data_IF_509506301222
#
_entry.id   IF_509506301222
#
_cell.length_a   1.000
_cell.length_b   1.000
_cell.length_c   1.000
_cell.angle_alpha   90.00
_cell.angle_beta   90.00
_cell.angle_gamma   90.00
#
_symmetry.space_group_name_H-M   'P 1'
#
loop_
_entity.id
_entity.type
_entity.pdbx_description
1 polymer ?
#
# COMPACT_ATOMS: atom_id res chain seq x y z
N UNK A 1 29.93 23.03 -17.63
CA UNK A 1 29.61 22.22 -16.25
C UNK A 1 28.00 22.75 -15.33
N UNK A 2 27.79 24.06 -15.25
CA UNK A 2 26.84 24.83 -14.73
C UNK A 2 25.75 23.89 -15.38
N UNK A 3 25.83 23.88 -16.71
CA UNK A 3 24.41 23.12 -17.63
C UNK A 3 24.06 21.99 -17.18
N UNK A 4 25.21 21.29 -16.66
CA UNK A 4 24.44 19.63 -16.70
C UNK A 4 24.25 19.48 -14.84
N UNK A 5 24.87 20.53 -14.10
CA UNK A 5 24.48 20.27 -12.67
C UNK A 5 22.83 20.73 -12.22
N UNK A 6 22.63 21.69 -13.32
CA UNK A 6 21.20 21.95 -13.00
C UNK A 6 20.03 21.19 -12.74
N UNK A 7 19.63 20.46 -13.65
CA UNK A 7 19.32 19.31 -13.44
C UNK A 7 19.01 18.58 -12.18
N UNK A 8 20.15 18.08 -11.90
CA UNK A 8 20.54 17.37 -10.83
C UNK A 8 20.05 18.32 -9.39
N UNK A 9 20.40 20.01 -9.23
CA UNK A 9 19.92 20.53 -8.35
C UNK A 9 18.34 20.68 -8.80
N UNK A 10 17.55 20.39 -9.83
CA UNK A 10 16.60 20.76 -10.07
C UNK A 10 15.70 19.54 -9.43
N UNK A 11 16.13 18.81 -9.42
CA UNK A 11 16.02 17.22 -9.31
C UNK A 11 15.38 16.47 -7.75
N UNK A 12 17.03 17.46 -6.83
CA UNK A 12 17.15 17.83 -5.36
C UNK A 12 16.37 18.38 -4.77
N UNK A 13 16.60 19.64 -5.22
CA UNK A 13 14.71 20.47 -4.72
C UNK A 13 13.40 19.57 -4.62
N UNK A 14 13.08 19.18 -5.88
CA UNK A 14 11.55 18.64 -6.23
C UNK A 14 11.84 17.29 -5.52
N UNK A 15 12.73 16.76 -4.71
CA UNK A 15 13.34 15.30 -3.94
C UNK A 15 12.74 16.13 -2.54
N UNK A 16 13.99 16.80 -2.12
CA UNK A 16 13.73 17.93 -1.15
C UNK A 16 12.08 18.29 -0.20
N UNK A 17 11.60 19.10 -1.24
CA UNK A 17 9.89 18.92 -1.19
C UNK A 17 8.78 18.33 -1.22
N UNK A 18 9.27 17.19 -1.91
CA UNK A 18 8.48 16.12 -1.54
C UNK A 18 8.60 14.95 -0.04
N UNK A 19 9.68 14.83 0.48
CA UNK A 19 9.94 15.02 1.96
C UNK A 19 9.21 15.45 2.81
N UNK A 20 9.51 16.61 2.33
CA UNK A 20 8.81 17.99 3.20
C UNK A 20 7.25 17.83 3.33
N UNK A 21 6.90 17.77 2.06
CA UNK A 21 5.49 17.49 2.08
C UNK A 21 4.93 16.23 2.48
N UNK A 22 5.49 15.23 2.67
CA UNK A 22 5.56 13.98 3.41
C UNK A 22 5.57 14.06 5.04
N UNK A 23 6.35 14.83 5.55
CA UNK A 23 6.52 14.71 6.90
C UNK A 23 5.14 16.10 7.31
N UNK A 24 4.61 16.90 6.61
CA UNK A 24 3.99 17.86 6.96
C UNK A 24 1.95 16.72 6.76
N UNK A 25 2.07 15.95 5.95
CA UNK A 25 1.02 14.82 6.03
C UNK A 25 0.69 14.45 7.32
N UNK A 26 2.15 13.76 7.26
CA UNK A 26 1.87 12.99 9.38
C UNK A 26 1.62 14.36 10.55
N UNK A 27 1.31 14.98 10.29
CA UNK A 27 1.07 16.68 11.61
C UNK A 27 -0.19 16.77 10.85
N UNK A 28 -0.62 16.78 9.89
CA UNK A 28 -2.03 17.02 9.35
C UNK A 28 -3.03 15.97 9.64
N UNK A 29 -2.72 14.46 9.80
CA UNK A 29 -3.11 13.33 10.20
C UNK A 29 -3.64 13.30 10.90
N UNK A 30 -3.64 14.25 12.36
CA UNK A 30 -4.53 14.36 13.29
C UNK A 30 -5.83 14.94 13.42
N UNK A 31 -5.86 16.10 12.42
CA UNK A 31 -7.36 16.94 12.45
C UNK A 31 -7.71 15.54 11.41
N UNK A 32 -7.27 14.99 10.61
CA UNK A 32 -7.73 14.30 9.57
C UNK A 32 -8.64 13.45 10.67
N UNK A 33 -7.85 12.84 11.59
CA UNK A 33 -8.43 11.68 11.96
C UNK A 33 -9.90 12.04 13.02
N UNK A 34 -9.94 13.25 13.51
CA UNK A 34 -11.07 13.85 14.15
C UNK A 34 -12.25 14.38 13.07
N UNK A 35 -12.19 14.63 11.83
CA UNK A 35 -13.17 14.72 10.82
C UNK A 35 -13.62 13.73 10.62
N UNK A 36 -12.98 12.69 9.95
CA UNK A 36 -12.88 11.10 9.92
C UNK A 36 -13.70 10.49 10.77
N UNK A 37 -13.36 10.60 12.19
CA UNK A 37 -14.37 10.14 13.43
C UNK A 37 -15.81 10.70 13.83
N UNK A 38 -16.04 12.33 12.85
CA UNK A 38 -17.24 12.82 13.22
C UNK A 38 -18.35 11.50 11.93
N UNK A 39 -17.93 11.93 11.01
CA UNK A 39 -18.35 11.37 9.34
C UNK A 39 -18.25 9.60 10.14
N UNK A 40 -17.58 8.74 10.50
CA UNK A 40 -17.61 7.53 11.01
C UNK A 40 -18.53 7.62 12.19
N UNK A 41 -19.00 8.60 13.14
CA UNK A 41 -20.09 8.09 13.98
C UNK A 41 -21.47 8.53 13.22
N UNK A 42 -21.70 9.32 12.41
CA UNK A 42 -22.69 9.78 10.99
C UNK A 42 -23.02 8.38 10.60
N UNK A 43 -22.41 7.79 9.85
CA UNK A 43 -22.53 6.56 8.57
C UNK A 43 -22.61 5.52 9.54
N UNK A 44 -21.86 5.32 10.95
CA UNK A 44 -22.57 4.34 11.70
C UNK A 44 -24.14 3.98 12.50
N UNK A 45 -24.44 5.32 12.50
CA UNK A 45 -25.26 5.76 13.13
C UNK A 45 -26.79 5.21 12.36
N UNK A 46 -26.50 6.09 11.02
CA UNK A 46 -27.58 5.82 9.68
C UNK A 46 -27.47 4.61 9.62
N UNK A 47 -26.35 3.61 9.50
CA UNK A 47 -26.33 2.22 9.30
C UNK A 47 -27.22 1.18 10.62
N UNK A 48 -26.83 1.61 11.41
CA UNK A 48 -27.43 1.02 12.77
C UNK A 48 -29.02 1.06 12.46
N UNK A 49 -29.47 2.38 12.34
CA UNK A 49 -31.05 2.63 12.27
C UNK A 49 -31.46 2.23 11.17
N UNK A 50 -30.65 1.75 9.89
CA UNK A 50 -31.34 1.53 8.74
C UNK A 50 -31.50 -0.24 8.78
N UNK A 51 -30.17 -0.87 9.48
CA UNK A 51 -30.41 -1.74 9.99
C UNK A 51 -31.55 -2.28 10.89
N UNK A 52 -31.94 -1.34 12.03
CA UNK A 52 -33.17 -1.32 13.10
C UNK A 52 -34.23 -1.01 12.27
N UNK A 53 -34.74 -0.52 11.08
CA UNK A 53 -36.00 -0.09 10.09
C UNK A 53 -36.25 -1.47 9.26
N UNK A 54 -35.24 -1.85 8.74
CA UNK A 54 -35.04 -2.97 7.72
C UNK A 54 -35.59 -4.62 8.38
N UNK A 55 -35.00 -4.82 9.82
CA UNK A 55 -35.32 -5.77 10.65
C UNK A 55 -36.95 -6.35 11.30
N UNK A 56 -37.77 -4.86 11.58
CA UNK A 56 -38.94 -5.32 11.45
C UNK A 56 -39.71 -4.98 10.21
N UNK A 57 -39.25 -4.68 9.10
CA UNK A 57 -39.61 -5.12 7.50
C UNK A 57 -39.14 -6.58 7.14
N UNK A 58 -38.50 -7.58 7.59
CA UNK A 58 -37.98 -8.54 6.89
C UNK A 58 -38.35 -10.06 8.67
N UNK A 59 -40.06 -9.66 8.97
CA UNK A 59 -40.39 -10.57 10.09
C UNK A 59 -40.53 -12.18 9.66
N UNK A 60 -39.78 -12.80 9.56
CA UNK A 60 -40.44 -14.04 9.40
C UNK A 60 -39.50 -14.98 8.05
N UNK A 61 -38.64 -14.26 7.22
CA UNK A 61 -37.46 -15.01 6.20
C UNK A 61 -36.46 -15.25 6.75
N UNK A 62 -36.00 -16.15 7.49
CA UNK A 62 -34.48 -16.13 7.94
C UNK A 62 -33.69 -16.40 6.82
N UNK A 63 -33.56 -16.50 5.63
CA UNK A 63 -32.92 -16.15 4.75
C UNK A 63 -32.51 -14.86 4.32
N UNK A 64 -33.39 -13.92 4.12
CA UNK A 64 -33.45 -12.76 3.76
C UNK A 64 -32.29 -11.84 4.93
N UNK A 65 -32.92 -12.16 6.12
CA UNK A 65 -32.46 -11.49 7.30
C UNK A 65 -30.59 -12.19 7.31
N UNK A 66 -30.15 -13.19 6.63
CA UNK A 66 -28.70 -13.62 6.45
C UNK A 66 -28.19 -12.83 5.23
N UNK A 67 -28.83 -12.71 4.46
CA UNK A 67 -28.68 -12.25 2.81
C UNK A 67 -28.28 -10.78 3.19
N UNK A 68 -28.84 -10.05 4.02
CA UNK A 68 -29.02 -9.12 4.54
C UNK A 68 -27.81 -8.51 5.14
N UNK A 69 -27.71 -9.49 6.46
CA UNK A 69 -26.65 -9.15 7.25
C UNK A 69 -24.85 -8.86 6.43
N UNK A 70 -25.16 -10.02 5.48
CA UNK A 70 -23.91 -10.14 4.38
C UNK A 70 -23.82 -8.83 3.69
N UNK A 71 -25.33 -8.51 3.74
CA UNK A 71 -24.94 -6.95 2.90
C UNK A 71 -24.90 -5.89 3.61
N UNK A 72 -25.16 -5.78 4.72
CA UNK A 72 -24.62 -5.01 5.90
C UNK A 72 -22.98 -5.16 6.19
N UNK A 73 -22.41 -6.31 6.30
CA UNK A 73 -20.91 -6.22 6.56
C UNK A 73 -20.27 -5.75 5.33
N UNK A 74 -20.63 -6.20 4.04
CA UNK A 74 -20.13 -5.50 3.06
C UNK A 74 -20.17 -4.09 2.45
N UNK A 75 -21.30 -3.32 2.95
CA UNK A 75 -20.86 -2.10 3.30
C UNK A 75 -20.07 -1.25 3.91
N UNK A 76 -20.22 -1.89 5.31
CA UNK A 76 -18.81 -1.40 6.53
C UNK A 76 -17.19 -1.54 5.65
N UNK A 77 -16.90 -3.08 5.11
CA UNK A 77 -16.01 -2.79 4.06
C UNK A 77 -15.45 -1.94 3.40
N UNK A 78 -16.65 -1.96 2.45
CA UNK A 78 -16.62 -0.48 1.56
C UNK A 78 -16.63 1.16 2.44
N UNK A 79 -17.02 0.69 3.37
CA UNK A 79 -17.38 2.47 3.56
C UNK A 79 -16.19 2.27 5.03
N UNK A 80 -15.12 1.13 5.11
CA UNK A 80 -13.74 1.95 5.48
C UNK A 80 -12.72 1.99 4.75
N UNK A 81 -13.11 1.97 3.69
CA UNK A 81 -12.42 1.72 2.17
C UNK A 81 -11.37 0.92 2.13
N UNK A 82 -12.33 -0.39 1.87
CA UNK A 82 -11.45 -1.85 1.43
C UNK A 82 -12.01 -1.87 0.40
N UNK A 83 -10.86 -2.55 -0.09
CA UNK A 83 -11.05 -2.79 -1.66
C UNK A 83 -11.41 -4.59 -1.66
N UNK A 84 -12.46 -5.18 -2.46
CA UNK A 84 -12.72 -6.55 -2.90
C UNK A 84 -12.00 -7.06 -3.95
N UNK A 85 -11.24 -8.27 -3.23
CA UNK A 85 -9.99 -8.68 -4.19
C UNK A 85 -8.30 -8.34 -3.77
N UNK A 86 -8.06 -7.58 -3.08
CA UNK A 86 -7.36 -6.42 -2.65
C UNK A 86 -7.09 -6.96 -0.89
N UNK A 87 -8.22 -6.41 -0.22
CA UNK A 87 -7.93 -6.29 1.28
C UNK A 87 -9.08 -6.99 1.72
N UNK A 88 -10.11 -7.52 1.26
CA UNK A 88 -11.01 -8.85 1.76
C UNK A 88 -11.74 -9.74 0.22
N UNK A 89 -12.02 -10.91 0.52
CA UNK A 89 -12.91 -11.98 -0.30
C UNK A 89 -13.97 -11.72 0.61
N UNK A 90 -15.08 -12.13 -0.21
CA UNK A 90 -16.19 -13.05 -0.11
C UNK A 90 -16.87 -14.45 -0.25
N UNK A 91 -17.23 -15.39 0.81
CA UNK A 91 -17.88 -16.56 0.42
C UNK A 91 -16.74 -17.34 -0.04
N UNK A 92 -16.03 -17.12 0.15
CA UNK A 92 -14.13 -17.82 -0.43
C UNK A 92 -14.47 -19.33 -0.30
N UNK A 93 -14.67 -20.71 -0.29
CA UNK A 93 -14.55 -21.95 -0.53
C UNK A 93 -12.82 -22.26 0.02
N UNK A 94 -12.66 -22.67 1.58
CA UNK A 94 -11.56 -22.86 1.66
C UNK A 94 -11.69 -24.37 2.03
N UNK A 95 -10.09 -25.14 1.71
CA UNK A 95 -10.11 -26.72 2.44
C UNK A 95 -8.67 -26.23 3.70
N UNK A 96 -9.57 -26.75 4.67
CA UNK A 96 -8.45 -26.93 6.06
C UNK A 96 -7.78 -27.93 5.92
N UNK A 97 -6.59 -28.25 6.63
CA UNK A 97 -5.47 -29.18 6.09
C UNK A 97 -6.08 -30.77 6.56
N UNK A 98 -7.00 -30.67 6.89
CA UNK A 98 -7.98 -32.11 7.51
C UNK A 98 -8.92 -32.25 6.40
N UNK A 99 -9.09 -31.73 5.49
CA UNK A 99 -9.86 -32.16 4.30
C UNK A 99 -11.41 -31.02 4.39
N UNK A 100 -11.71 -30.65 5.71
CA UNK A 100 -12.97 -29.96 5.84
C UNK A 100 -12.94 -29.29 4.89
N UNK A 101 -14.10 -28.68 4.37
CA UNK A 101 -14.77 -27.28 3.16
C UNK A 101 -15.06 -26.33 4.44
N UNK A 102 -14.23 -25.22 4.76
CA UNK A 102 -15.06 -24.04 5.52
C UNK A 102 -15.63 -22.97 4.20
N UNK A 103 -16.57 -22.50 4.33
CA UNK A 103 -17.02 -20.98 3.63
C UNK A 103 -17.43 -19.72 4.22
N UNK A 104 -16.63 -19.02 4.97
CA UNK A 104 -16.79 -18.04 5.80
C UNK A 104 -17.26 -16.77 4.93
N UNK A 105 -18.64 -16.17 5.49
CA UNK A 105 -18.85 -14.69 4.68
C UNK A 105 -18.12 -13.81 3.86
N UNK A 106 -16.78 -13.72 4.89
CA UNK A 106 -15.98 -12.73 4.79
C UNK A 106 -14.45 -12.70 5.49
N UNK A 107 -13.36 -13.13 4.35
CA UNK A 107 -11.86 -13.43 4.83
C UNK A 107 -11.26 -11.45 4.27
N UNK A 108 -10.87 -11.21 5.70
CA UNK A 108 -10.28 -9.94 5.69
C UNK A 108 -8.70 -9.94 5.84
N UNK A 109 -7.68 -10.07 4.35
CA UNK A 109 -6.66 -9.37 4.53
C UNK A 109 -5.74 -8.70 5.54
N UNK A 110 -4.60 -8.91 6.00
CA UNK A 110 -3.85 -8.07 6.89
C UNK A 110 -2.50 -8.15 6.19
N UNK A 111 -1.49 -6.89 6.36
CA UNK A 111 -0.59 -7.08 6.49
C UNK A 111 0.54 -7.98 7.11
N UNK A 112 1.28 -8.83 6.47
CA UNK A 112 2.29 -9.80 6.86
C UNK A 112 1.72 -10.75 6.81
N UNK A 113 0.65 -11.60 5.48
CA UNK A 113 0.16 -12.59 5.00
C UNK A 113 -1.12 -13.02 6.71
N UNK A 114 -1.65 -12.30 7.18
CA UNK A 114 -2.75 -12.38 8.01
C UNK A 114 -3.75 -12.19 8.21
N UNK A 115 -4.58 -13.07 8.37
CA UNK A 115 -6.13 -13.15 8.24
C UNK A 115 -6.66 -12.89 9.53
N UNK A 116 -8.59 -12.15 8.98
CA UNK A 116 -9.15 -12.05 10.15
C UNK A 116 -10.49 -12.57 9.14
N UNK A 117 -11.30 -13.17 10.03
CA UNK A 117 -12.62 -13.98 9.12
C UNK A 117 -13.85 -13.04 10.19
N UNK A 118 -15.14 -12.45 9.06
CA UNK A 118 -16.13 -11.97 9.65
C UNK A 118 -17.39 -13.03 9.06
N UNK A 119 -17.95 -13.51 10.16
CA UNK A 119 -19.71 -13.97 9.93
C UNK A 119 -20.15 -13.19 10.12
N UNK A 120 -21.79 -13.25 9.72
CA UNK A 120 -22.40 -12.55 9.75
C UNK A 120 -24.39 -13.57 10.13
N UNK A 121 -24.13 -14.55 10.47
CA UNK A 121 -25.01 -15.30 10.79
C UNK A 121 -26.20 -15.46 11.98
N UNK A 122 -26.34 -14.28 12.62
CA UNK A 122 -26.52 -14.44 13.68
C UNK A 122 -28.05 -14.35 13.49
N UNK A 123 -28.99 -14.82 14.36
CA UNK A 123 -30.29 -15.24 14.04
C UNK A 123 -30.81 -14.31 15.32
N UNK A 124 -31.97 -13.30 14.26
CA UNK A 124 -32.54 -12.34 14.75
C UNK A 124 -33.91 -12.50 15.22
N UNK A 125 -34.60 -13.86 14.79
CA UNK A 125 -35.84 -14.21 15.16
C UNK A 125 -36.09 -14.12 16.45
N UNK A 126 -35.76 -14.26 17.53
CA UNK A 126 -36.03 -14.06 19.13
C UNK A 126 -35.57 -12.48 19.50
N UNK A 127 -34.98 -11.94 18.82
CA UNK A 127 -34.98 -10.32 19.01
C UNK A 127 -36.42 -9.59 18.79
N UNK A 128 -36.81 -10.09 17.15
CA UNK A 128 -37.27 -9.04 16.95
C UNK A 128 -39.05 -9.86 17.56
N UNK A 129 -39.40 -11.06 17.87
CA UNK A 129 -40.40 -11.16 18.91
C UNK A 129 -40.32 -10.83 20.34
N UNK A 130 -38.80 -10.81 20.41
CA UNK A 130 -39.09 -9.73 21.87
C UNK A 130 -39.11 -8.56 21.48
N UNK A 131 -39.24 -7.33 20.57
CA UNK A 131 -39.65 -6.29 19.89
C UNK A 131 -41.35 -6.05 20.20
N UNK A 132 -41.73 -7.25 19.42
CA UNK A 132 -42.85 -7.24 19.06
C UNK A 132 -43.79 -7.65 20.20
N UNK A 133 -43.56 -8.36 21.68
CA UNK A 133 -43.81 -8.95 22.64
C UNK A 133 -45.15 -7.57 23.38
N UNK A 134 -46.15 -7.98 23.59
CA UNK A 134 -47.08 -7.26 24.14
C UNK A 134 -46.82 -7.22 25.76
N UNK A 135 -46.65 -8.75 26.13
CA UNK A 135 -46.56 -8.68 27.66
C UNK A 135 -45.58 -8.93 28.32
N UNK A 136 -45.12 -8.65 29.46
CA UNK A 136 -43.45 -9.09 30.16
C UNK A 136 -43.00 -10.44 30.43
N UNK A 137 -44.11 -11.00 30.71
CA UNK A 137 -44.00 -12.08 30.56
C UNK A 137 -42.95 -13.29 29.20
N UNK A 138 -44.09 -12.76 28.03
CA UNK A 138 -43.76 -13.06 26.87
C UNK A 138 -42.35 -12.54 26.09
N UNK A 139 -42.02 -10.99 26.45
CA UNK A 139 -40.93 -10.03 26.25
C UNK A 139 -39.77 -11.11 26.87
N UNK A 140 -39.39 -11.63 28.40
CA UNK A 140 -38.42 -11.73 28.75
C UNK A 140 -38.10 -13.34 28.78
N UNK A 141 -39.49 -13.90 28.22
CA UNK A 141 -39.23 -15.69 27.42
C UNK A 141 -38.52 -15.45 26.19
N UNK A 142 -38.43 -14.18 25.40
CA UNK A 142 -38.09 -13.92 24.54
C UNK A 142 -36.76 -13.50 24.10
N UNK A 143 -36.23 -12.88 25.33
CA UNK A 143 -35.18 -12.00 25.37
C UNK A 143 -34.04 -13.03 25.92
N UNK A 144 -34.62 -14.37 26.42
CA UNK A 144 -33.50 -15.67 27.16
C UNK A 144 -33.32 -16.14 25.92
N UNK A 145 -34.52 -16.57 24.75
CA UNK A 145 -33.93 -16.86 23.92
C UNK A 145 -33.33 -16.44 22.68
N UNK A 146 -33.10 -15.17 22.69
CA UNK A 146 -32.22 -14.24 22.30
C UNK A 146 -30.47 -14.87 22.86
N UNK A 147 -30.62 -14.49 23.99
CA UNK A 147 -29.12 -14.97 24.50
C UNK A 147 -28.97 -16.03 24.08
N UNK A 148 -29.67 -17.34 23.96
CA UNK A 148 -29.35 -18.73 23.75
C UNK A 148 -28.54 -18.64 22.48
N UNK A 149 -29.77 -18.05 21.41
CA UNK A 149 -29.42 -17.81 20.18
C UNK A 149 -28.08 -17.36 19.89
N UNK A 150 -27.47 -16.12 20.27
CA UNK A 150 -25.99 -15.67 20.43
C UNK A 150 -25.27 -16.85 21.19
N UNK A 151 -25.05 -17.40 22.16
CA UNK A 151 -24.13 -18.05 22.64
C UNK A 151 -24.38 -19.71 21.75
N UNK A 152 -25.39 -20.02 21.10
CA UNK A 152 -25.36 -21.01 20.46
C UNK A 152 -24.43 -21.11 19.22
N UNK A 153 -24.76 -19.60 18.74
CA UNK A 153 -23.76 -18.89 17.10
C UNK A 153 -22.43 -18.71 17.60
N UNK A 154 -21.72 -18.36 19.22
CA UNK A 154 -20.12 -18.59 19.77
C UNK A 154 -20.06 -19.94 19.37
N UNK A 155 -20.79 -20.90 20.06
CA UNK A 155 -20.26 -22.42 20.14
C UNK A 155 -20.09 -22.76 19.03
N UNK A 156 -21.08 -23.01 17.93
CA UNK A 156 -21.14 -22.83 16.17
C UNK A 156 -20.05 -22.58 15.77
N UNK A 157 -19.48 -20.88 15.91
CA UNK A 157 -18.05 -20.57 15.28
C UNK A 157 -16.94 -21.40 15.88
N UNK A 158 -16.64 -21.11 17.10
CA UNK A 158 -16.01 -21.95 17.97
C UNK A 158 -15.64 -23.63 17.27
N UNK A 159 -16.64 -24.13 17.14
CA UNK A 159 -16.46 -25.83 16.52
C UNK A 159 -15.96 -25.67 15.46
N UNK A 160 -16.11 -24.78 14.72
CA UNK A 160 -15.65 -24.76 12.93
C UNK A 160 -14.15 -24.75 12.79
N UNK A 161 -13.27 -24.70 14.14
CA UNK A 161 -11.99 -24.63 13.94
C UNK A 161 -11.17 -23.63 12.86
N UNK A 162 -11.35 -22.44 12.42
CA UNK A 162 -10.93 -21.51 11.76
C UNK A 162 -9.31 -21.20 11.57
N UNK A 163 -8.53 -21.89 13.36
CA UNK A 163 -7.47 -21.66 13.46
C UNK A 163 -6.76 -22.76 13.18
N UNK A 164 -7.37 -23.90 12.39
CA UNK A 164 -6.19 -24.55 11.94
C UNK A 164 -5.74 -24.70 10.59
N UNK A 165 -5.91 -23.77 10.01
CA UNK A 165 -4.87 -22.98 8.91
C UNK A 165 -5.98 -23.11 7.58
N UNK A 166 -5.39 -21.75 6.65
CA UNK A 166 -6.18 -21.84 5.72
C UNK A 166 -5.45 -21.95 4.38
N UNK A 167 -4.36 -23.20 4.86
CA UNK A 167 -3.14 -22.74 3.30
C UNK A 167 -2.98 -21.51 3.24
N UNK A 168 -3.16 -21.32 1.87
CA UNK A 168 -2.42 -19.67 1.16
C UNK A 168 -2.51 -18.48 2.12
N UNK A 169 -3.98 -18.64 2.85
CA UNK A 169 -4.44 -17.52 4.15
C UNK A 169 -3.59 -17.65 5.59
N UNK A 170 -3.01 -18.26 5.62
CA UNK A 170 -2.54 -17.90 7.19
C UNK A 170 -3.35 -18.87 8.06
N UNK A 171 -3.68 -18.65 9.13
CA UNK A 171 -4.60 -18.74 10.04
C UNK A 171 -5.20 -17.62 10.93
N UNK A 172 -6.09 -17.56 11.08
CA UNK A 172 -6.91 -16.37 11.95
C UNK A 172 -6.60 -16.40 13.65
N UNK A 173 -5.71 -15.84 14.34
CA UNK A 173 -5.96 -15.21 15.25
C UNK A 173 -7.51 -14.98 16.19
N UNK A 174 -8.51 -14.82 15.41
CA UNK A 174 -9.79 -14.62 16.15
C UNK A 174 -10.56 -14.71 14.33
N UNK A 175 -12.03 -14.75 14.85
CA UNK A 175 -13.08 -14.98 14.22
C UNK A 175 -14.05 -13.86 15.03
N UNK A 176 -14.29 -12.70 13.72
CA UNK A 176 -15.62 -11.74 14.61
C UNK A 176 -16.62 -12.06 14.18
N UNK A 177 -17.74 -12.43 14.66
CA UNK A 177 -19.33 -12.66 14.63
C UNK A 177 -19.63 -11.27 14.58
N UNK A 178 -20.22 -11.10 13.52
CA UNK A 178 -21.07 -10.06 13.18
C UNK A 178 -22.18 -10.14 13.63
N UNK A 179 -22.67 -8.59 14.20
CA UNK A 179 -24.49 -8.23 15.15
C UNK A 179 -24.75 -7.73 14.03
N UNK A 180 -25.23 -7.65 13.08
CA UNK A 180 -26.09 -6.39 12.45
C UNK A 180 -27.06 -5.27 13.35
N UNK A 181 -27.13 -5.68 14.40
CA UNK A 181 -28.06 -4.96 15.31
C UNK A 181 -27.66 -4.73 16.67
N UNK A 182 -27.09 -3.55 16.99
CA UNK A 182 -26.36 -3.23 17.93
C UNK A 182 -27.70 -3.38 19.14
N UNK A 183 -28.24 -2.76 19.18
CA UNK A 183 -29.84 -2.92 20.34
C UNK A 183 -30.04 -4.55 20.65
N UNK A 184 -29.82 -5.67 19.57
CA UNK A 184 -30.09 -7.10 19.67
C UNK A 184 -28.67 -7.34 20.72
N UNK A 185 -27.62 -6.90 19.85
CA UNK A 185 -26.28 -6.98 20.61
C UNK A 185 -26.42 -6.48 22.59
N UNK A 186 -26.41 -5.51 22.35
CA UNK A 186 -26.75 -4.41 24.03
C UNK A 186 -27.90 -5.75 24.42
N UNK A 187 -28.93 -5.74 24.03
CA UNK A 187 -29.93 -6.65 24.91
C UNK A 187 -28.91 -8.05 25.49
N UNK A 188 -28.06 -8.55 24.90
CA UNK A 188 -28.12 -10.05 24.33
C UNK A 188 -26.65 -9.58 25.85
N UNK A 189 -26.45 -8.63 26.03
CA UNK A 189 -25.09 -8.22 26.99
C UNK A 189 -25.59 -7.96 27.98
N UNK A 190 -26.99 -7.29 28.28
CA UNK A 190 -27.54 -6.83 29.48
C UNK A 190 -28.03 -8.20 30.37
N UNK A 191 -28.08 -9.33 29.36
CA UNK A 191 -28.85 -10.25 30.41
C UNK A 191 -27.62 -11.51 30.65
N UNK A 192 -26.67 -11.05 30.28
CA UNK A 192 -25.18 -11.93 30.44
C UNK A 192 -23.87 -10.56 30.42
N UNK A 193 -23.13 -10.59 31.35
CA UNK A 193 -22.55 -10.01 31.69
C UNK A 193 -20.91 -10.92 31.02
N UNK A 194 -21.25 -12.25 31.15
CA UNK A 194 -19.81 -12.54 30.41
C UNK A 194 -19.84 -13.15 28.86
N UNK A 195 -20.61 -12.44 28.72
CA UNK A 195 -20.92 -13.47 27.02
C UNK A 195 -19.79 -12.89 26.06
N UNK A 196 -19.30 -11.68 26.41
CA UNK A 196 -18.14 -11.22 25.62
C UNK A 196 -17.03 -11.87 26.09
N UNK A 197 -16.16 -12.08 27.21
CA UNK A 197 -15.48 -12.45 27.82
C UNK A 197 -15.64 -14.11 27.47
N UNK A 198 -16.34 -14.63 27.86
CA UNK A 198 -17.09 -16.06 27.66
C UNK A 198 -16.65 -16.33 25.88
N UNK A 199 -17.03 -15.51 24.66
CA UNK A 199 -16.91 -15.24 23.37
C UNK A 199 -15.49 -15.40 23.00
N UNK A 200 -14.88 -14.40 23.85
CA UNK A 200 -12.84 -13.92 23.54
C UNK A 200 -12.05 -15.07 23.92
N UNK A 201 -12.60 -16.05 24.88
CA UNK A 201 -12.02 -17.25 25.17
C UNK A 201 -11.70 -18.31 24.27
N UNK A 202 -13.12 -17.94 23.60
CA UNK A 202 -12.91 -19.24 22.38
C UNK A 202 -12.40 -18.65 21.11
N UNK A 203 -11.71 -17.63 21.04
CA UNK A 203 -11.40 -16.71 19.99
C UNK A 203 -12.56 -16.14 19.24
N UNK A 204 -13.37 -15.45 19.74
CA UNK A 204 -14.25 -15.01 19.04
C UNK A 204 -14.53 -13.82 19.57
N UNK A 205 -14.69 -12.64 18.62
CA UNK A 205 -14.88 -10.77 18.69
C UNK A 205 -16.33 -10.94 18.32
N UNK A 206 -16.96 -10.60 19.32
CA UNK A 206 -18.72 -10.08 18.54
C UNK A 206 -18.20 -8.54 18.36
N UNK A 207 -18.64 -8.27 16.93
CA UNK A 207 -18.79 -7.20 16.23
C UNK A 207 -19.85 -6.20 15.77
N UNK A 208 -20.32 -5.14 16.64
CA UNK A 208 -21.11 -4.73 15.57
C UNK A 208 -20.91 -3.36 14.53
N UNK A 209 -21.99 -3.10 13.56
CA UNK A 209 -21.70 -1.90 12.90
C UNK A 209 -20.40 -1.17 13.21
N UNK A 210 -20.46 -0.33 14.32
CA UNK A 210 -19.71 0.54 14.46
C UNK A 210 -18.25 0.09 15.17
N UNK A 211 -18.51 -1.05 16.04
CA UNK A 211 -17.02 -2.01 16.54
C UNK A 211 -16.51 -2.14 15.06
N UNK A 212 -16.87 -2.85 14.65
CA UNK A 212 -16.66 -3.48 13.04
C UNK A 212 -15.42 -2.53 11.93
N UNK A 213 -16.44 -1.05 11.38
CA UNK A 213 -15.66 -0.37 11.13
C UNK A 213 -14.67 0.49 11.74
N UNK A 214 -14.77 0.61 13.11
CA UNK A 214 -13.38 0.81 13.35
C UNK A 214 -12.27 0.01 13.74
N UNK A 215 -12.71 -1.32 13.86
CA UNK A 215 -11.62 -2.45 13.58
C UNK A 215 -11.21 -2.12 11.92
N UNK A 216 -11.71 -2.11 10.96
CA UNK A 216 -11.35 -2.13 9.87
C UNK A 216 -10.41 -0.52 9.33
N UNK A 217 -11.57 0.13 9.40
CA UNK A 217 -10.53 1.62 9.35
C UNK A 217 -8.72 1.39 10.38
N UNK A 218 -8.43 0.80 11.20
CA UNK A 218 -7.57 0.25 11.87
C UNK A 218 -6.53 -0.74 10.62
N UNK A 219 -6.90 -1.56 10.27
CA UNK A 219 -6.74 -2.78 8.99
C UNK A 219 -6.86 -1.36 7.68
N UNK A 220 -7.43 -0.65 7.19
CA UNK A 220 -7.08 -0.06 6.15
C UNK A 220 -5.75 1.17 6.38
N UNK A 221 -5.33 1.26 7.47
CA UNK A 221 -4.69 2.17 8.17
C UNK A 221 -3.13 1.30 8.02
N UNK A 222 -3.06 0.12 8.33
CA UNK A 222 -2.55 -0.42 8.44
C UNK A 222 -1.52 -0.50 6.77
N UNK A 223 -2.53 -1.20 6.09
CA UNK A 223 -2.06 -1.05 4.52
C UNK A 223 -1.54 -0.18 3.63
N UNK A 224 -2.23 0.72 4.38
CA UNK A 224 -1.32 2.69 3.87
C UNK A 224 0.22 2.62 4.17
N UNK A 225 0.43 2.05 5.45
CA UNK A 225 1.57 1.94 6.23
C UNK A 225 2.54 0.96 5.69
N UNK A 226 1.77 -0.01 5.56
CA UNK A 226 2.65 -1.34 4.86
C UNK A 226 3.33 -0.39 3.34
N UNK A 227 2.10 0.16 2.30
CA UNK A 227 2.24 0.65 1.43
C UNK A 227 3.67 1.44 1.27
N UNK A 228 3.28 2.18 2.27
CA UNK A 228 4.48 3.49 2.75
C UNK A 228 5.96 2.91 2.86
N UNK A 229 6.24 1.86 3.67
CA UNK A 229 7.39 0.78 3.62
C UNK A 229 7.66 0.07 2.42
N UNK A 230 7.30 -0.19 1.72
CA UNK A 230 7.58 -1.11 0.37
C UNK A 230 8.05 0.06 -0.63
N UNK A 231 7.36 1.26 -0.64
CA UNK A 231 7.50 2.46 -2.03
C UNK A 231 8.65 2.92 -1.12
N UNK A 232 9.15 3.26 0.02
CA UNK A 232 10.53 3.63 0.28
C UNK A 232 11.68 2.62 0.31
N UNK A 233 11.51 1.20 0.45
CA UNK A 233 12.35 0.11 0.17
C UNK A 233 12.67 0.44 -1.66
N UNK A 234 11.56 0.61 -2.41
CA UNK A 234 11.63 0.50 -3.56
C UNK A 234 12.56 1.75 -3.86
N UNK A 235 12.53 3.05 -3.34
CA UNK A 235 13.15 4.16 -4.10
C UNK A 235 14.76 4.06 -3.15
N UNK A 236 14.97 3.27 -2.36
CA UNK A 236 16.25 3.10 -1.58
C UNK A 236 17.11 1.65 -3.07
N UNK A 237 16.11 1.02 -3.44
CA UNK A 237 16.72 0.20 -4.56
C UNK A 237 17.18 0.82 -5.57
N UNK A 238 16.00 1.47 -6.10
CA UNK A 238 16.25 2.36 -7.44
C UNK A 238 17.49 3.45 -7.42
N UNK A 239 17.35 4.11 -6.27
CA UNK A 239 18.65 4.89 -5.99
C UNK A 239 19.39 4.82 -5.85
N UNK A 240 20.10 3.19 -5.52
CA UNK A 240 21.38 2.50 -5.08
C UNK A 240 21.72 2.10 -6.52
N UNK A 241 21.08 1.98 -7.42
CA UNK A 241 21.39 1.24 -9.57
C UNK A 241 21.46 2.76 -9.74
N UNK A 242 20.54 3.73 -9.55
CA UNK A 242 20.96 5.38 -10.45
C UNK A 242 22.45 5.58 -9.87
N UNK A 243 23.11 5.26 -8.28
CA UNK A 243 24.09 5.79 -7.94
C UNK A 243 25.37 4.91 -8.56
N UNK A 244 25.25 3.77 -8.58
CA UNK A 244 26.00 3.03 -9.76
C UNK A 244 25.94 3.07 -11.55
N UNK A 245 25.09 3.17 -11.74
CA UNK A 245 25.07 3.86 -12.99
C UNK A 245 25.71 5.46 -13.18
N UNK A 246 26.08 6.31 -12.41
CA UNK A 246 26.38 7.53 -12.50
C UNK A 246 28.26 7.27 -12.46
N UNK A 247 28.26 6.38 -11.22
CA UNK A 247 29.45 6.24 -11.15
C UNK A 247 30.64 5.64 -12.55
N UNK A 248 29.45 4.29 -13.13
CA UNK A 248 30.05 3.97 -14.44
C UNK A 248 30.36 5.23 -15.58
N UNK A 249 28.82 6.03 -15.49
CA UNK A 249 29.02 7.10 -16.49
C UNK A 249 30.47 7.95 -16.17
N UNK A 250 30.88 8.11 -15.07
CA UNK A 250 31.86 9.26 -14.76
C UNK A 250 32.96 8.52 -15.04
N UNK A 251 32.83 7.23 -14.77
CA UNK A 251 34.49 6.54 -14.66
C UNK A 251 34.77 6.17 -16.63
N UNK A 252 33.70 6.19 -17.50
CA UNK A 252 33.39 6.48 -18.73
C UNK A 252 34.07 7.92 -19.54
N UNK A 253 33.27 9.03 -18.74
CA UNK A 253 33.49 10.78 -18.97
C UNK A 253 35.25 10.83 -18.46
N UNK A 254 35.81 10.56 -17.79
CA UNK A 254 37.15 10.60 -17.20
C UNK A 254 38.15 9.67 -18.50
N UNK A 255 37.90 8.96 -19.01
CA UNK A 255 38.39 7.74 -19.99
C UNK A 255 38.57 8.35 -21.48
N UNK A 256 37.23 9.48 -21.65
CA UNK A 256 37.26 10.34 -22.97
C UNK A 256 37.94 11.79 -22.44
N UNK A 257 38.20 12.09 -21.29
CA UNK A 257 38.87 13.02 -21.07
C UNK A 257 40.76 12.81 -21.39
N UNK A 258 40.64 11.63 -20.69
CA UNK A 258 42.51 11.30 -21.10
C UNK A 258 42.67 11.29 -22.73
N UNK A 259 41.42 10.57 -23.48
CA UNK A 259 42.25 10.67 -24.72
C UNK A 259 41.99 11.41 -25.28
N UNK A 260 40.99 12.74 -25.02
CA UNK A 260 41.16 14.21 -25.95
C UNK A 260 42.96 14.98 -25.33
N UNK A 261 43.29 14.61 -24.41
CA UNK A 261 44.55 15.17 -23.75
C UNK A 261 45.74 14.05 -24.59
N UNK A 262 45.73 13.11 -25.05
CA UNK A 262 46.37 12.29 -25.74
C UNK A 262 46.67 12.60 -26.90
N UNK A 263 45.50 12.92 -27.76
CA UNK A 263 45.19 13.63 -28.73
C UNK A 263 45.76 15.11 -29.17
N UNK A 264 45.40 15.79 -28.12
CA UNK A 264 46.26 16.93 -27.73
C UNK A 264 47.73 17.06 -28.18
N UNK A 265 48.07 16.08 -27.24
CA UNK A 265 49.47 15.87 -27.21
C UNK A 265 50.24 15.50 -28.40
N UNK A 266 49.47 14.33 -29.03
CA UNK A 266 49.67 14.03 -30.51
C UNK A 266 49.76 15.00 -31.24
N UNK A 267 48.64 15.73 -31.29
CA UNK A 267 48.37 16.77 -32.40
C UNK A 267 50.09 17.95 -32.13
N UNK A 268 49.98 18.34 -31.08
CA UNK A 268 51.09 19.80 -30.94
C UNK A 268 52.42 18.80 -30.98
N UNK A 269 52.61 17.14 -30.76
CA UNK A 269 54.12 16.89 -31.00
C UNK A 269 54.03 16.83 -33.20
N UNK A 270 53.20 16.35 -33.65
CA UNK A 270 52.67 17.11 -34.81
C UNK A 270 52.99 17.79 -35.69
N UNK A 271 52.48 19.07 -34.82
CA UNK A 271 52.02 20.44 -35.24
C UNK A 271 53.97 20.99 -34.88
N UNK A 272 54.76 20.50 -33.87
CA UNK A 272 55.96 20.60 -33.73
C UNK A 272 57.20 20.24 -35.03
N UNK A 273 56.96 19.16 -34.99
CA UNK A 273 57.33 18.38 -36.49
C UNK A 273 57.23 19.11 -37.87
N UNK A 274 56.10 19.83 -37.87
CA UNK A 274 55.32 20.39 -38.55
C UNK A 274 56.21 22.05 -39.16
N UNK A 275 56.08 22.84 -38.18
CA UNK A 275 56.40 24.22 -37.96
C UNK A 275 57.29 24.73 -37.33
N UNK A 276 57.31 24.28 -35.53
CA UNK A 276 57.86 24.70 -34.56
C UNK A 276 59.72 24.20 -34.36
N UNK A 277 59.31 22.66 -34.51
CA UNK A 277 60.86 21.74 -34.62
C UNK A 277 62.41 22.70 -35.36
N UNK A 278 63.23 22.16 -34.39
CA UNK A 278 64.61 22.25 -35.11
C UNK A 278 64.52 21.58 -36.84
N UNK A 279 64.70 21.88 -37.57
CA UNK A 279 65.01 21.07 -38.70
C UNK A 279 62.99 20.97 -39.11
N UNK A 280 62.54 21.31 -39.22
CA UNK A 280 60.64 21.24 -39.44
C UNK A 280 60.62 20.99 -40.59
N UNK A 281 59.78 20.46 -41.06
CA UNK A 281 59.27 20.16 -42.71
C UNK A 281 59.22 21.30 -43.32
N UNK A 282 58.44 22.45 -42.97
CA UNK A 282 58.37 23.76 -43.78
C UNK A 282 59.64 24.62 -44.01
N UNK A 283 60.72 24.65 -43.23
CA UNK A 283 61.48 25.16 -43.09
C UNK A 283 62.83 24.31 -44.33
N UNK A 284 62.84 22.65 -44.44
CA UNK A 284 63.60 22.04 -44.86
C UNK A 284 63.04 22.13 -46.56
N UNK A 285 61.41 22.07 -46.85
CA UNK A 285 60.60 22.41 -48.04
C UNK A 285 61.09 24.04 -48.63
N UNK A 286 61.56 24.81 -47.29
CA UNK A 286 61.77 26.08 -48.63
C UNK A 286 62.78 26.32 -48.48
N UNK A 287 63.80 25.62 -47.93
CA UNK A 287 64.92 25.57 -48.39
C UNK A 287 65.62 24.47 -49.57
N UNK A 288 64.99 23.15 -50.53
CA UNK A 288 64.75 22.40 -51.30
C UNK A 288 63.91 23.62 -52.45
N UNK A 289 63.41 24.29 -52.03
CA UNK A 289 62.94 25.08 -53.24
C UNK A 289 64.01 26.53 -53.82
N UNK A 290 64.76 26.95 -52.70
CA UNK A 290 65.72 28.18 -52.68
C UNK A 290 67.02 27.21 -53.29
N UNK A 291 66.82 26.23 -53.56
CA UNK A 291 68.19 25.10 -54.41
C UNK A 291 67.60 24.64 -55.62
N UNK A 292 66.21 25.30 -56.10
CA UNK A 292 66.07 25.39 -57.32
C UNK A 292 64.84 24.26 -57.69
N UNK A 293 64.13 23.32 -56.57
CA UNK A 293 62.87 22.93 -57.28
C UNK A 293 61.65 23.61 -57.84
N UNK A 294 61.04 23.27 -58.70
CA UNK A 294 60.22 23.87 -58.77
C UNK A 294 58.58 23.79 -58.44
N UNK A 295 57.88 24.49 -57.64
CA UNK A 295 56.86 24.36 -57.26
C UNK A 295 55.90 25.79 -57.80
N UNK A 296 54.85 24.29 -57.77
CA UNK A 296 53.23 25.46 -58.27
C UNK A 296 51.92 25.93 -57.35
N UNK A 297 52.90 25.61 -55.82
CA UNK A 297 51.89 25.76 -54.72
C UNK A 297 53.39 26.68 -53.69
N UNK A 298 52.51 27.64 -53.06
CA UNK A 298 53.32 28.08 -51.78
C UNK A 298 52.81 28.14 -50.30
N UNK A 299 53.64 27.95 -49.40
CA UNK A 299 53.04 27.58 -48.30
C UNK A 299 52.27 28.55 -47.13
N UNK A 300 51.50 28.42 -47.11
CA UNK A 300 50.44 29.03 -46.59
C UNK A 300 50.58 30.29 -45.53
N UNK A 301 50.22 31.77 -45.56
CA UNK A 301 50.59 32.55 -44.46
C UNK A 301 50.60 32.21 -43.27
N UNK A 302 50.36 31.14 -42.87
CA UNK A 302 50.22 30.90 -41.27
C UNK A 302 50.85 29.87 -40.91
N UNK A 303 51.65 29.35 -42.01
CA UNK A 303 52.79 28.83 -41.17
C UNK A 303 54.69 29.44 -41.91
N UNK A 304 54.31 30.79 -42.23
CA UNK A 304 55.44 31.26 -42.21
C UNK A 304 56.37 31.66 -41.80
N UNK A 305 55.70 32.00 -40.30
CA UNK A 305 56.63 32.17 -39.18
C UNK A 305 57.36 31.28 -38.81
N UNK A 306 57.22 29.73 -39.21
CA UNK A 306 58.49 29.12 -38.72
C UNK A 306 59.62 28.97 -40.22
N UNK A 307 59.62 29.72 -40.72
CA UNK A 307 61.17 29.63 -41.86
C UNK A 307 62.20 30.95 -41.08
N UNK A 308 61.47 31.85 -40.39
CA UNK A 308 62.02 33.37 -40.24
C UNK A 308 62.88 33.30 -39.06
N UNK A 309 62.37 31.96 -37.76
CA UNK A 309 63.35 31.74 -37.11
C UNK A 309 64.47 30.50 -37.28
#
# INVERSE_FOLDING_TARGET
IQNLLNPIQTKMKEFQEKVEKFHLEDVSGRASIKAEFEHFKEVSTTLSQDAQNLTTALTGDSKQQGDWGEMILEKCLQNAGLIEGEHYQKQTQIKTDDGTQLRPDVIIKLPNDRILIADSKVSLKAYNNYMSADDEQNRKAYAKKHLQSVRNHIQGLSSKNYQEGFGEFGSPDYVMMFMQIEPAYSLAQSLDSNLTSDAFIKNIIIVTPASLMMALRIVNQLWRQEKQVQNVKEIFERGGKLYEKICGFLEEFEKIGDKIKGAHESYENAYNKLSDGRGNMIRQAEMLKNLGVQTTKSIPREFKKAIED
#
